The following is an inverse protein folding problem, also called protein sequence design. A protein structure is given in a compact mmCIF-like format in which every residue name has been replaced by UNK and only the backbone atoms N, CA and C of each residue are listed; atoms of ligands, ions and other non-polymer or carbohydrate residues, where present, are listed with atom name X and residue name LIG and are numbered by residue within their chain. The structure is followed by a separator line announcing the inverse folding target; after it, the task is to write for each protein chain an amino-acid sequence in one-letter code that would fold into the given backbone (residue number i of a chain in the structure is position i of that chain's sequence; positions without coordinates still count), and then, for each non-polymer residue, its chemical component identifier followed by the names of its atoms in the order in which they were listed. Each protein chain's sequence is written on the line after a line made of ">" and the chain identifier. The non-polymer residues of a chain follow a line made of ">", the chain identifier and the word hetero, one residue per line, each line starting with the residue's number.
data_IF_507655306233
#
_entry.id   IF_507655306233
#
_cell.length_a   1.000
_cell.length_b   1.000
_cell.length_c   1.000
_cell.angle_alpha   90.00
_cell.angle_beta   90.00
_cell.angle_gamma   90.00
#
_symmetry.space_group_name_H-M   'P 1'
#
loop_
_entity.id
_entity.type
_entity.pdbx_description
1 polymer ?
#
# COMPACT_ATOMS: atom_id res chain seq x y z
N UNK A 1 -22.19 13.77 4.16
CA UNK A 1 -21.15 12.58 5.16
C UNK A 1 -21.11 11.47 4.26
N UNK A 2 -19.58 10.83 4.03
CA UNK A 2 -19.65 9.74 3.08
C UNK A 2 -19.75 8.60 4.22
N UNK A 3 -20.60 7.84 3.50
CA UNK A 3 -20.60 6.23 4.13
C UNK A 3 -19.14 5.14 4.00
N UNK A 4 -18.43 5.42 4.63
CA UNK A 4 -17.17 5.01 5.02
C UNK A 4 -17.76 3.31 5.12
N UNK A 5 -18.20 2.46 3.80
CA UNK A 5 -18.23 1.06 4.49
C UNK A 5 -16.89 0.33 4.88
N UNK A 6 -17.30 0.02 6.07
CA UNK A 6 -15.79 -0.01 6.94
C UNK A 6 -14.94 -1.56 6.71
N UNK A 7 -15.32 -2.18 6.21
CA UNK A 7 -14.90 -3.45 5.22
C UNK A 7 -14.48 -3.54 3.85
N UNK A 8 -14.66 -1.79 3.02
CA UNK A 8 -13.68 -1.99 2.38
C UNK A 8 -12.17 -1.06 2.69
N UNK A 9 -11.49 -2.04 1.63
CA UNK A 9 -10.24 -1.22 2.27
C UNK A 9 -9.98 0.04 0.88
N UNK A 10 -9.27 1.36 1.38
CA UNK A 10 -9.44 2.46 1.00
C UNK A 10 -8.81 2.47 -0.46
N UNK A 11 -7.56 2.45 -0.69
CA UNK A 11 -6.62 2.41 -1.47
C UNK A 11 -5.63 0.92 -1.67
N UNK A 12 -5.71 0.33 -2.82
CA UNK A 12 -4.45 -0.73 -2.78
C UNK A 12 -3.52 -0.31 -3.90
N UNK A 13 -1.99 0.16 -2.73
CA UNK A 13 -1.15 0.11 -4.44
C UNK A 13 -0.29 -1.31 -4.64
N UNK A 14 -0.03 -1.54 -5.88
CA UNK A 14 0.51 -3.01 -6.34
C UNK A 14 1.88 -2.48 -7.06
N UNK A 15 2.55 -3.80 -6.92
CA UNK A 15 3.05 -3.67 -7.87
C UNK A 15 4.52 -2.69 -7.72
N UNK A 16 4.69 -2.13 -6.60
CA UNK A 16 5.41 -1.29 -6.45
C UNK A 16 6.93 -1.32 -6.47
N UNK A 17 8.06 -1.07 -6.21
CA UNK A 17 8.83 -1.20 -4.97
C UNK A 17 9.07 -0.23 -4.25
N UNK A 18 9.10 -0.99 -3.03
CA UNK A 18 8.61 -0.49 -1.69
C UNK A 18 9.88 -0.45 -1.18
N UNK A 19 10.34 0.74 -0.50
CA UNK A 19 11.84 1.34 0.42
C UNK A 19 11.20 1.58 1.32
N UNK A 20 11.26 0.56 2.61
CA UNK A 20 11.41 0.84 3.99
C UNK A 20 12.51 1.62 4.42
N UNK A 21 12.25 3.20 5.69
CA UNK A 21 12.93 3.28 6.20
C UNK A 21 13.10 2.78 7.67
N UNK A 22 13.67 1.55 7.33
CA UNK A 22 13.88 0.57 8.59
C UNK A 22 15.06 0.70 8.76
N UNK A 23 15.99 0.57 10.04
CA UNK A 23 17.06 0.79 10.39
C UNK A 23 18.15 -0.07 9.47
N UNK A 24 17.44 -1.08 8.34
CA UNK A 24 18.25 -2.15 7.16
C UNK A 24 17.98 -1.44 6.00
N UNK A 25 16.96 -0.11 5.98
CA UNK A 25 16.84 0.35 4.51
C UNK A 25 16.33 -0.91 3.99
N UNK A 26 15.32 -1.54 4.36
CA UNK A 26 15.12 -2.64 3.11
C UNK A 26 13.97 -2.32 1.98
N UNK A 27 14.65 -3.41 0.84
CA UNK A 27 13.62 -2.79 -0.18
C UNK A 27 12.59 -3.99 -0.59
N UNK A 28 11.44 -3.86 -0.85
CA UNK A 28 10.46 -4.68 -1.06
C UNK A 28 10.33 -4.71 -3.06
N UNK A 29 10.84 -5.56 -3.80
CA UNK A 29 10.59 -5.26 -5.19
C UNK A 29 9.21 -6.05 -5.47
N UNK A 30 8.05 -5.74 -6.58
CA UNK A 30 6.94 -5.60 -6.56
C UNK A 30 6.41 -5.85 -5.43
N UNK A 31 6.32 -5.06 -4.59
CA UNK A 31 5.57 -4.91 -3.18
C UNK A 31 4.17 -4.35 -3.23
N UNK A 32 3.14 -4.82 -2.61
CA UNK A 32 1.67 -4.27 -2.78
C UNK A 32 1.83 -4.03 -1.23
N UNK A 33 1.19 -2.50 -1.23
CA UNK A 33 0.40 -2.06 -0.13
C UNK A 33 -1.31 -1.42 -0.20
N UNK A 34 -1.75 -2.05 1.27
CA UNK A 34 -3.35 -2.09 1.19
C UNK A 34 -3.51 -0.99 2.47
N UNK A 35 -4.27 0.16 2.16
CA UNK A 35 -4.59 1.12 2.66
C UNK A 35 -6.11 0.36 3.42
N UNK A 36 -6.12 0.69 4.69
CA UNK A 36 -7.45 0.00 5.46
C UNK A 36 -8.37 1.37 5.37
N UNK A 37 -9.78 1.33 5.69
CA UNK A 37 -10.89 2.35 5.70
C UNK A 37 -10.16 3.01 6.96
N UNK A 38 -9.30 3.14 7.66
CA UNK A 38 -9.59 4.07 8.66
C UNK A 38 -7.75 5.07 8.55
N UNK A 39 -7.33 4.77 7.44
CA UNK A 39 -6.44 5.82 6.46
C UNK A 39 -5.18 4.85 6.94
N UNK A 40 -5.11 3.98 7.94
CA UNK A 40 -3.94 3.20 8.69
C UNK A 40 -3.60 1.97 7.09
N UNK A 41 -1.95 1.40 7.30
CA UNK A 41 -1.45 0.85 6.56
C UNK A 41 -2.33 -0.71 6.84
N UNK A 42 -2.61 -1.27 6.45
CA UNK A 42 -3.02 -3.16 6.96
C UNK A 42 -2.44 -4.27 6.32
N UNK A 43 -1.55 -3.58 5.39
CA UNK A 43 -0.68 -5.22 5.40
C UNK A 43 -0.21 -4.06 3.83
N UNK A 44 1.27 -5.11 4.09
CA UNK A 44 2.28 -4.62 2.81
C UNK A 44 3.29 -5.97 2.61
N UNK A 45 3.01 -6.98 1.54
CA UNK A 45 3.50 -7.64 1.05
C UNK A 45 4.44 -7.60 -0.18
N UNK A 46 5.39 -8.64 -0.84
CA UNK A 46 5.83 -9.24 -2.02
C UNK A 46 5.13 -9.35 -2.45
N UNK A 47 4.78 -8.93 -3.73
CA UNK A 47 3.89 -9.85 -5.38
C UNK A 47 2.53 -9.30 -4.43
N UNK A 48 1.36 -9.93 -4.74
CA UNK A 48 -0.06 -10.07 -4.86
C UNK A 48 -0.93 -9.80 -3.92
N UNK A 49 -1.01 -8.90 -2.90
CA UNK A 49 -1.78 -8.76 -1.94
C UNK A 49 -3.27 -9.06 -1.49
N UNK A 50 -4.21 -9.53 -1.39
CA UNK A 50 -5.98 -9.64 -1.61
C UNK A 50 -6.65 -8.47 -0.95
N UNK A 51 -6.77 -7.25 -1.71
CA UNK A 51 -7.94 -6.18 -1.12
C UNK A 51 -9.15 -6.27 -1.60
N UNK A 52 -10.01 -5.51 -0.86
CA UNK A 52 -11.41 -4.86 -1.08
C UNK A 52 -11.54 -3.54 -1.59
N UNK A 53 -10.37 -2.83 -2.08
CA UNK A 53 -9.81 -1.79 -2.20
C UNK A 53 -10.34 -1.51 -3.64
N UNK A 54 -11.69 -0.65 -3.79
CA UNK A 54 -11.99 -0.41 -5.05
C UNK A 54 -11.34 0.80 -5.88
N UNK A 55 -10.15 2.11 -5.28
CA UNK A 55 -9.59 2.23 -6.21
C UNK A 55 -7.83 1.44 -5.68
N UNK A 56 -7.47 1.31 -6.83
CA UNK A 56 -5.83 0.71 -6.98
C UNK A 56 -5.04 1.51 -8.02
N UNK A 57 -3.69 1.80 -7.37
CA UNK A 57 -2.58 2.61 -8.01
C UNK A 57 -1.95 0.99 -8.57
N UNK A 58 -1.37 1.39 -10.29
CA UNK A 58 -0.74 -0.03 -10.15
C UNK A 58 0.96 1.17 -10.42
N UNK A 59 1.77 0.88 -9.69
CA UNK A 59 3.09 2.06 -9.54
C UNK A 59 4.44 0.72 -9.74
N UNK A 60 3.76 0.26 -11.21
CA UNK A 60 5.09 -0.78 -11.64
C UNK A 60 6.19 0.46 -12.06
N UNK A 61 7.31 0.37 -11.77
CA UNK A 61 8.19 0.90 -12.32
C UNK A 61 9.06 2.49 -11.28
N UNK A 62 7.39 2.96 -10.24
CA UNK A 62 7.97 3.83 -9.37
C UNK A 62 7.82 3.23 -8.06
N UNK A 63 8.84 4.00 -6.97
CA UNK A 63 8.94 3.59 -5.85
C UNK A 63 8.09 4.62 -4.69
N UNK A 64 7.67 3.67 -4.19
CA UNK A 64 6.87 4.00 -2.69
C UNK A 64 7.90 4.15 -1.51
N UNK A 65 7.69 5.45 -1.06
CA UNK A 65 8.38 5.91 -0.01
C UNK A 65 7.60 6.09 0.81
N UNK A 66 7.94 6.14 2.71
CA UNK A 66 7.35 6.96 3.67
C UNK A 66 7.33 8.31 3.51
N UNK A 67 6.50 8.80 3.76
CA UNK A 67 6.51 10.62 3.56
C UNK A 67 7.83 11.45 4.26
N UNK A 68 8.08 12.42 3.85
CA UNK A 68 9.35 13.12 5.27
C UNK A 68 8.80 13.78 6.14
N UNK A 69 9.52 13.79 6.80
CA UNK A 69 8.98 14.15 8.11
C UNK A 69 9.85 15.59 8.69
#
# INVERSE_FOLDING_TARGET
>A
MSDRNTNQDRIAVINAQIVTVDTKGSVIDNGSLVVGADGAIREIASGKISHTATEIIDARGAIVMPGLI
#
